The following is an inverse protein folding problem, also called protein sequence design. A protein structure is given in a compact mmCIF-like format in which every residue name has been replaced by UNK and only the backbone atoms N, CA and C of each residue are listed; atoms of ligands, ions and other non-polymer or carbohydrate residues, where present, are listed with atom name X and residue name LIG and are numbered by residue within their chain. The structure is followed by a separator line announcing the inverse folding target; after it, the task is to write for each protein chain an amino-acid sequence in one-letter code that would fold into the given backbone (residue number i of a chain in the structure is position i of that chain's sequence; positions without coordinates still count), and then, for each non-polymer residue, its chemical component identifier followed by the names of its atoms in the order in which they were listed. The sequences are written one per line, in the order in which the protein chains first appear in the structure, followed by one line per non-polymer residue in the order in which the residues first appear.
data_IF_704928272489
#
_entry.id   IF_704928272489
#
_cell.length_a   1.000
_cell.length_b   1.000
_cell.length_c   1.000
_cell.angle_alpha   90.00
_cell.angle_beta   90.00
_cell.angle_gamma   90.00
#
_symmetry.space_group_name_H-M   'P 1'
#
loop_
_entity.id
_entity.type
_entity.pdbx_description
1 polymer ?
#
# COMPACT_ATOMS: atom_id res chain seq x y z
N UNK A 1 66.41 12.41 -1.34
CA UNK A 1 65.70 12.05 -2.37
C UNK A 1 65.07 10.99 -2.58
N UNK A 2 63.70 11.10 -2.45
CA UNK A 2 62.43 11.15 -3.10
C UNK A 2 61.88 9.90 -2.91
N UNK A 3 60.98 9.54 -1.49
CA UNK A 3 60.09 8.87 -1.19
C UNK A 3 58.79 8.80 -2.52
N UNK A 4 58.14 7.66 -2.90
CA UNK A 4 57.39 7.34 -4.02
C UNK A 4 56.37 6.63 -3.44
N UNK A 5 55.23 7.17 -2.37
CA UNK A 5 54.10 6.66 -1.86
C UNK A 5 52.84 6.12 -3.38
N UNK A 6 52.75 4.82 -3.40
CA UNK A 6 52.11 4.52 -3.79
C UNK A 6 50.61 4.88 -3.63
N UNK A 7 49.82 5.38 -4.13
CA UNK A 7 48.08 5.49 -3.63
C UNK A 7 47.59 4.44 -3.85
N UNK A 8 47.03 3.39 -3.37
CA UNK A 8 45.88 2.67 -3.27
C UNK A 8 44.88 3.61 -3.68
N UNK A 9 44.16 3.54 -4.38
CA UNK A 9 42.70 3.40 -4.86
C UNK A 9 41.62 2.55 -4.77
N UNK A 10 41.46 2.47 -3.31
CA UNK A 10 39.93 1.31 -3.48
C UNK A 10 38.74 1.97 -4.10
N UNK A 11 38.52 1.76 -5.36
CA UNK A 11 36.73 2.32 -5.61
C UNK A 11 35.84 0.79 -5.08
N UNK A 12 35.10 1.42 -4.05
CA UNK A 12 34.04 0.58 -3.47
C UNK A 12 32.91 0.88 -3.58
N UNK A 13 32.63 0.27 -5.02
CA UNK A 13 31.07 0.10 -5.61
C UNK A 13 30.45 -1.19 -4.40
N UNK A 14 29.35 0.33 -3.61
CA UNK A 14 28.47 -0.16 -2.65
C UNK A 14 27.03 -0.38 -4.04
N UNK A 15 26.71 -1.59 -4.00
CA UNK A 15 25.44 -2.12 -4.44
C UNK A 15 24.67 -2.55 -3.70
N UNK A 16 23.99 -1.64 -2.50
CA UNK A 16 22.85 -2.13 -1.76
C UNK A 16 21.74 -2.42 -2.33
N UNK A 17 21.06 -3.27 -2.86
CA UNK A 17 19.76 -3.34 -3.34
C UNK A 17 18.88 -3.73 -1.97
N UNK A 18 17.79 -3.26 -2.04
CA UNK A 18 17.03 -2.49 -0.34
C UNK A 18 16.01 -3.57 -0.86
N UNK A 19 15.69 -4.49 0.08
CA UNK A 19 14.73 -4.92 -0.07
C UNK A 19 13.38 -4.60 1.27
N UNK A 20 12.53 -4.22 0.49
CA UNK A 20 11.32 -3.39 1.43
C UNK A 20 10.80 -4.30 1.95
N UNK A 21 10.59 -4.90 3.85
CA UNK A 21 10.02 -5.19 4.24
C UNK A 21 8.47 -5.09 4.66
N UNK A 22 7.38 -5.26 3.73
CA UNK A 22 6.26 -4.97 3.71
C UNK A 22 5.56 -5.65 5.11
N UNK A 23 4.67 -4.78 5.55
CA UNK A 23 4.32 -5.27 6.94
C UNK A 23 2.54 -5.41 6.84
N UNK A 24 2.06 -6.41 7.63
CA UNK A 24 0.71 -6.90 7.88
C UNK A 24 -0.01 -5.83 8.48
N UNK A 25 -1.16 -5.56 7.77
CA UNK A 25 -2.01 -4.08 8.91
C UNK A 25 -2.98 -5.10 9.25
N UNK A 26 -3.72 -5.73 8.86
CA UNK A 26 -5.07 -6.33 8.76
C UNK A 26 -5.26 -7.06 7.49
N UNK A 27 -7.15 -6.91 7.96
CA UNK A 27 -7.92 -7.37 6.45
C UNK A 27 -8.98 -7.11 6.85
N UNK A 28 -10.29 -7.00 5.63
CA UNK A 28 -11.23 -7.27 6.12
C UNK A 28 -12.36 -7.48 4.82
N UNK A 29 -13.69 -8.09 4.94
CA UNK A 29 -14.46 -8.66 4.34
C UNK A 29 -14.77 -7.74 3.21
N UNK A 30 -15.56 -8.21 2.14
CA UNK A 30 -15.88 -7.25 1.51
C UNK A 30 -17.73 -6.57 1.53
N UNK A 31 -17.92 -7.41 2.03
CA UNK A 31 -19.19 -6.82 2.89
C UNK A 31 -19.15 -6.02 4.44
N UNK A 32 -18.07 -5.79 4.67
CA UNK A 32 -17.37 -5.32 6.10
C UNK A 32 -17.77 -5.67 7.45
N UNK A 33 -18.85 -7.16 7.04
CA UNK A 33 -18.62 -7.78 8.64
C UNK A 33 -17.78 -8.20 9.71
N UNK A 34 -16.51 -8.43 8.61
CA UNK A 34 -15.34 -8.63 9.75
C UNK A 34 -14.10 -7.98 9.07
N UNK A 35 -14.00 -7.10 10.27
CA UNK A 35 -12.29 -6.44 9.74
C UNK A 35 -11.25 -7.56 11.00
N UNK A 36 -10.30 -7.39 11.10
CA UNK A 36 -9.32 -8.12 11.43
C UNK A 36 -8.05 -7.59 11.23
N UNK A 37 -7.30 -7.00 12.85
CA UNK A 37 -6.54 -5.96 13.10
C UNK A 37 -4.98 -6.60 12.99
N UNK A 38 -3.87 -6.52 12.71
CA UNK A 38 -2.46 -7.11 12.76
C UNK A 38 -2.26 -7.47 14.17
N UNK A 39 -2.59 -7.48 15.48
CA UNK A 39 -2.91 -7.22 17.12
C UNK A 39 -3.77 -8.60 17.15
N UNK A 40 -4.43 -9.31 16.44
CA UNK A 40 -5.37 -10.07 16.38
C UNK A 40 -6.95 -9.56 16.61
N UNK A 41 -6.96 -8.22 17.15
CA UNK A 41 -8.30 -8.36 17.37
C UNK A 41 -9.35 -8.17 16.32
N UNK A 42 -10.72 -8.36 16.60
CA UNK A 42 -11.55 -8.13 15.56
C UNK A 42 -12.52 -7.13 15.98
N UNK A 43 -12.91 -5.92 14.70
CA UNK A 43 -14.37 -5.56 15.00
C UNK A 43 -15.06 -5.51 13.90
N UNK A 44 -16.69 -4.95 13.91
CA UNK A 44 -16.63 -4.83 12.07
C UNK A 44 -17.67 -3.50 11.80
N UNK A 45 -17.40 -2.74 10.83
CA UNK A 45 -17.36 -1.38 10.14
C UNK A 45 -18.53 -1.65 9.50
N UNK A 46 -19.95 -2.00 9.62
CA UNK A 46 -20.61 -2.77 8.08
C UNK A 46 -20.25 -1.82 7.25
N UNK A 47 -20.02 -2.43 5.78
CA UNK A 47 -20.25 -1.69 4.31
C UNK A 47 -21.48 -1.21 4.17
N UNK A 48 -21.31 -0.12 3.38
CA UNK A 48 -22.91 0.42 2.94
C UNK A 48 -23.61 -0.48 2.65
N UNK A 49 -24.81 -0.87 3.17
CA UNK A 49 -25.91 -1.81 2.00
C UNK A 49 -26.05 -1.06 0.80
N UNK A 50 -26.54 -2.05 -0.33
CA UNK A 50 -26.49 -1.66 -1.64
C UNK A 50 -27.77 -0.54 -2.01
N UNK A 51 -28.74 -0.88 -0.99
CA UNK A 51 -30.06 -0.21 -1.40
C UNK A 51 -29.86 1.24 -0.81
N UNK A 52 -29.13 1.91 -0.10
CA UNK A 52 -28.72 3.24 0.27
C UNK A 52 -27.56 3.77 -0.95
N UNK A 53 -27.73 2.86 -1.84
CA UNK A 53 -26.76 3.55 -3.27
C UNK A 53 -25.47 3.76 -2.62
N UNK A 54 -24.31 3.70 -2.28
CA UNK A 54 -22.89 4.29 -1.95
C UNK A 54 -22.31 4.18 -2.97
N UNK A 55 -20.93 5.19 -3.17
CA UNK A 55 -19.90 4.97 -3.74
C UNK A 55 -19.83 3.53 -3.72
N UNK A 56 -18.55 3.60 -4.52
CA UNK A 56 -17.64 2.58 -4.87
C UNK A 56 -16.03 2.41 -4.58
N UNK A 57 -15.51 1.57 -3.88
CA UNK A 57 -14.36 2.03 -3.39
C UNK A 57 -13.49 0.73 -4.07
N UNK A 58 -12.55 0.86 -4.59
CA UNK A 58 -11.10 -0.08 -4.75
C UNK A 58 -10.95 -0.69 -3.47
N UNK A 59 -10.25 -1.34 -3.83
CA UNK A 59 -9.37 -2.38 -2.51
C UNK A 59 -8.38 -1.80 -1.54
N UNK A 60 -7.92 -0.29 -2.30
CA UNK A 60 -6.88 0.68 -1.54
C UNK A 60 -7.80 1.71 -1.08
N UNK A 61 -8.79 2.29 -1.40
CA UNK A 61 -9.95 2.88 -0.51
C UNK A 61 -10.52 2.36 0.22
N UNK A 62 -10.77 0.98 0.44
CA UNK A 62 -11.54 0.49 1.41
C UNK A 62 -10.48 0.35 2.62
N UNK A 63 -9.33 -0.07 2.09
CA UNK A 63 -8.02 0.13 3.15
C UNK A 63 -7.83 0.64 4.30
N UNK A 64 -8.07 2.91 3.35
CA UNK A 64 -7.18 3.65 3.73
C UNK A 64 -8.97 4.30 4.65
N UNK A 65 -9.96 4.33 4.12
CA UNK A 65 -11.30 3.98 4.75
C UNK A 65 -11.10 2.68 6.14
N UNK A 66 -10.94 1.92 6.39
CA UNK A 66 -11.20 1.11 7.39
C UNK A 66 -9.39 1.16 8.63
N UNK A 67 -8.56 1.55 8.09
CA UNK A 67 -7.36 1.60 8.71
C UNK A 67 -6.67 2.85 9.20
N UNK A 68 -7.00 3.78 8.07
CA UNK A 68 -6.56 4.95 7.86
C UNK A 68 -5.33 5.49 7.29
N UNK A 69 -5.27 7.07 7.08
CA UNK A 69 -4.28 7.27 6.32
C UNK A 69 -4.33 7.34 4.43
N UNK A 70 -3.61 6.80 3.77
CA UNK A 70 -3.79 7.51 2.20
C UNK A 70 -3.48 5.96 1.71
N UNK A 71 -4.65 5.87 0.40
CA UNK A 71 -5.00 4.67 -0.68
C UNK A 71 -3.21 4.19 -0.61
N UNK A 72 -2.39 5.64 -1.09
CA UNK A 72 -1.42 5.28 -1.77
C UNK A 72 -0.10 4.07 -0.47
N UNK A 73 -0.39 4.55 0.57
CA UNK A 73 0.45 3.78 1.64
C UNK A 73 -0.15 2.36 1.59
N UNK A 74 -0.98 1.84 1.09
CA UNK A 74 -1.47 0.07 1.38
C UNK A 74 -1.23 -0.63 0.13
N UNK A 75 -0.97 -1.98 0.17
CA UNK A 75 -0.84 -3.00 -0.94
C UNK A 75 -2.08 -3.75 -0.01
N UNK A 76 -3.14 -4.16 -1.17
CA UNK A 76 -4.04 -5.09 -0.75
C UNK A 76 -3.98 -6.18 -1.78
N UNK A 77 -4.42 -7.56 -0.98
CA UNK A 77 -4.27 -8.79 -1.60
C UNK A 77 -5.29 -9.83 -1.34
N UNK A 78 -4.92 -10.29 -2.32
CA UNK A 78 -6.60 -11.82 -1.79
C UNK A 78 -5.48 -12.98 -1.03
N UNK A 79 -4.59 -12.71 -0.77
CA UNK A 79 -3.63 -14.06 -0.69
C UNK A 79 -2.77 -13.07 0.96
N UNK A 80 -2.80 -13.80 1.83
CA UNK A 80 -1.97 -13.60 3.09
C UNK A 80 -0.39 -13.60 2.85
N UNK A 81 0.04 -14.48 1.97
CA UNK A 81 1.41 -14.80 2.40
C UNK A 81 2.17 -14.04 1.02
N UNK A 82 1.05 -13.78 0.40
CA UNK A 82 1.74 -13.03 -1.17
C UNK A 82 1.34 -12.02 -1.36
N UNK A 83 1.61 -10.79 -1.75
CA UNK A 83 1.24 -9.71 -2.35
C UNK A 83 0.94 -9.87 -3.55
N UNK A 84 -0.64 -9.81 -3.89
CA UNK A 84 -0.62 -9.86 -5.70
C UNK A 84 -1.58 -8.73 -5.97
N UNK A 85 -1.68 -7.78 -5.28
CA UNK A 85 -2.22 -6.70 -5.83
C UNK A 85 -3.38 -6.64 -6.07
N UNK A 86 -4.19 -7.73 -6.11
CA UNK A 86 -5.33 -7.91 -6.45
C UNK A 86 -6.89 -7.51 -4.87
N UNK A 87 -7.35 -7.40 -4.99
CA UNK A 87 -8.55 -7.44 -4.02
C UNK A 87 -10.02 -8.24 -4.68
N UNK A 88 -10.58 -8.58 -3.71
CA UNK A 88 -12.22 -9.35 -3.40
C UNK A 88 -12.98 -8.12 -4.11
N UNK A 89 -14.08 -8.16 -5.05
CA UNK A 89 -15.12 -7.21 -5.14
C UNK A 89 -16.50 -8.16 -5.88
N UNK A 90 -17.44 -7.29 -4.93
CA UNK A 90 -18.78 -7.63 -5.62
C UNK A 90 -18.98 -6.87 -6.25
N UNK A 91 -20.10 -6.98 -7.25
CA UNK A 91 -20.33 -6.71 -8.73
C UNK A 91 -22.24 -6.51 -8.75
N UNK A 92 -22.68 -5.33 -9.10
CA UNK A 92 -23.89 -5.48 -9.62
C UNK A 92 -24.62 -6.12 -10.28
N UNK A 93 -25.54 -6.77 -10.25
CA UNK A 93 -25.69 -8.43 -10.73
C UNK A 93 -24.92 -9.16 -10.55
N UNK A 94 -23.83 -9.51 -10.29
CA UNK A 94 -22.93 -10.46 -10.30
C UNK A 94 -23.15 -11.66 -9.26
N UNK A 95 -22.77 -10.81 -7.93
CA UNK A 95 -22.68 -11.32 -6.82
C UNK A 95 -21.59 -12.74 -6.54
N UNK A 96 -21.30 -13.15 -7.19
CA UNK A 96 -20.03 -14.52 -7.55
C UNK A 96 -18.76 -13.86 -7.06
N UNK A 97 -18.71 -12.70 -6.90
CA UNK A 97 -17.03 -12.04 -6.22
C UNK A 97 -16.00 -11.96 -7.57
N UNK A 98 -16.00 -11.07 -7.82
CA UNK A 98 -14.49 -11.48 -8.98
C UNK A 98 -12.99 -10.39 -8.25
N UNK A 99 -12.04 -10.86 -8.88
CA UNK A 99 -10.74 -9.73 -8.46
C UNK A 99 -10.27 -9.40 -9.58
N UNK A 100 -9.80 -8.10 -8.94
CA UNK A 100 -9.42 -7.00 -9.85
C UNK A 100 -8.34 -6.70 -9.21
N UNK A 101 -7.74 -5.75 -10.19
CA UNK A 101 -6.53 -4.86 -9.27
C UNK A 101 -6.85 -4.23 -7.66
N UNK A 102 -6.17 -4.08 -7.08
CA UNK A 102 -6.42 -3.27 -5.95
C UNK A 102 -6.85 -1.93 -6.06
N UNK A 103 -6.15 -1.38 -7.09
CA UNK A 103 -6.58 -0.15 -7.46
C UNK A 103 -8.16 0.38 -8.01
N UNK A 104 -8.83 -1.04 -8.54
CA UNK A 104 -9.92 -0.83 -9.67
C UNK A 104 -11.14 -0.83 -8.78
N UNK A 105 -11.85 0.18 -9.57
CA UNK A 105 -13.37 0.32 -9.06
C UNK A 105 -14.18 0.89 -10.47
N UNK A 106 -15.94 0.56 -10.34
CA UNK A 106 -16.43 0.82 -11.94
C UNK A 106 -17.68 1.54 -10.95
N UNK A 107 -18.30 2.40 -11.33
CA UNK A 107 -19.64 3.06 -11.52
C UNK A 107 -19.71 3.59 -13.18
N UNK A 108 -19.80 2.70 -13.83
CA UNK A 108 -20.27 3.12 -15.49
C UNK A 108 -21.39 4.10 -15.60
N UNK A 109 -22.27 4.44 -14.76
CA UNK A 109 -23.55 4.98 -14.44
C UNK A 109 -22.83 6.63 -13.98
N UNK A 110 -21.87 6.85 -13.10
CA UNK A 110 -21.32 7.98 -12.18
C UNK A 110 -22.86 8.24 -11.20
N UNK A 111 -23.59 7.06 -10.75
CA UNK A 111 -24.68 7.32 -9.93
C UNK A 111 -24.62 6.38 -8.38
N UNK A 112 -23.68 6.00 -8.14
CA UNK A 112 -23.08 4.98 -7.42
C UNK A 112 -23.50 2.94 -7.59
N UNK A 113 -23.37 3.08 -6.60
CA UNK A 113 -23.20 1.33 -7.07
C UNK A 113 -24.56 0.47 -7.60
N UNK A 114 -25.57 1.23 -7.17
CA UNK A 114 -26.56 0.63 -7.98
C UNK A 114 -27.69 1.88 -8.69
N UNK A 115 -26.89 2.30 -9.33
CA UNK A 115 -26.68 3.85 -10.21
C UNK A 115 -28.00 3.08 -11.60
N UNK A 116 -27.86 1.70 -12.01
CA UNK A 116 -28.54 1.57 -12.72
C UNK A 116 -30.23 1.13 -12.40
N UNK A 117 -30.36 1.03 -11.40
CA UNK A 117 -31.72 0.64 -10.24
C UNK A 117 -32.34 2.34 -10.70
N UNK A 118 -31.66 3.24 -10.16
CA UNK A 118 -31.80 4.46 -10.12
C UNK A 118 -32.34 5.03 -11.29
N UNK A 119 -30.98 4.81 -12.39
CA UNK A 119 -31.59 5.14 -13.89
C UNK A 119 -32.63 4.17 -14.31
N UNK A 120 -33.25 3.38 -13.75
CA UNK A 120 -34.53 2.84 -14.60
C UNK A 120 -33.78 1.74 -15.19
N UNK A 121 -32.66 1.43 -15.20
CA UNK A 121 -32.28 0.82 -16.40
C UNK A 121 -31.64 -0.78 -16.42
N UNK A 122 -31.81 -1.91 -16.85
CA UNK A 122 -30.91 -2.74 -16.64
C UNK A 122 -29.42 -3.15 -17.08
N UNK A 123 -28.53 -2.88 -16.10
CA UNK A 123 -26.98 -3.20 -16.73
C UNK A 123 -26.46 -3.74 -15.69
N UNK A 124 -26.32 -5.20 -16.15
CA UNK A 124 -25.16 -5.66 -15.06
C UNK A 124 -23.64 -5.45 -15.21
N UNK A 125 -23.02 -5.75 -14.19
CA UNK A 125 -21.78 -5.18 -14.32
C UNK A 125 -21.96 -3.94 -14.32
N UNK A 126 -22.43 -3.13 -13.87
CA UNK A 126 -22.18 -1.53 -14.01
C UNK A 126 -21.54 -1.17 -12.46
N UNK A 127 -21.45 -1.58 -11.69
CA UNK A 127 -20.50 -1.11 -10.58
C UNK A 127 -19.58 -2.34 -10.00
N UNK A 128 -18.51 -2.05 -9.31
CA UNK A 128 -17.75 -3.24 -8.84
C UNK A 128 -17.53 -2.31 -7.51
N UNK A 129 -17.36 -2.56 -6.30
CA UNK A 129 -17.07 -2.42 -5.31
C UNK A 129 -15.98 -3.49 -4.29
N UNK A 130 -14.97 -2.83 -3.85
CA UNK A 130 -14.44 -4.00 -2.79
C UNK A 130 -15.09 -4.10 -1.24
N UNK A 131 -16.14 -2.73 -1.13
CA UNK A 131 -16.30 -2.93 0.03
C UNK A 131 -17.94 -2.17 -0.45
N UNK A 132 -18.98 -3.07 -0.21
CA UNK A 132 -19.88 -2.95 -0.35
C UNK A 132 -21.14 -4.20 0.23
N UNK A 133 -21.88 -4.13 1.00
CA UNK A 133 -23.11 -5.04 1.71
C UNK A 133 -23.88 -5.37 1.00
N UNK A 134 -23.31 -6.44 -0.56
CA UNK A 134 -24.68 -7.01 -1.29
C UNK A 134 -24.20 -8.43 -1.92
N UNK A 135 -24.34 -9.00 -0.71
CA UNK A 135 -24.63 -10.74 -0.68
C UNK A 135 -23.04 -11.43 -0.63
N UNK A 136 -22.00 -10.59 -1.38
CA UNK A 136 -20.70 -11.45 -1.78
C UNK A 136 -19.55 -11.13 -0.50
N UNK A 137 -19.02 -11.96 -0.26
CA UNK A 137 -18.47 -11.74 0.91
C UNK A 137 -17.09 -12.64 1.12
N UNK A 138 -15.83 -12.00 0.64
CA UNK A 138 -14.67 -12.55 0.71
C UNK A 138 -13.98 -11.39 1.12
N UNK A 139 -12.18 -12.52 1.82
CA UNK A 139 -11.01 -11.57 2.89
C UNK A 139 -10.49 -10.80 1.64
N UNK A 140 -9.73 -9.73 1.87
CA UNK A 140 -9.00 -8.86 1.12
C UNK A 140 -7.84 -8.51 2.53
N UNK A 141 -6.43 -8.95 2.30
CA UNK A 141 -5.53 -8.43 3.28
C UNK A 141 -4.92 -7.03 2.62
N UNK A 142 -4.32 -6.46 3.92
CA UNK A 142 -3.94 -5.52 3.90
C UNK A 142 -2.46 -4.87 4.38
N UNK A 143 -1.52 -4.69 3.42
CA UNK A 143 -0.14 -4.43 4.12
C UNK A 143 0.65 -3.06 4.20
N UNK A 144 1.16 -2.43 5.05
CA UNK A 144 1.59 -1.13 4.73
C UNK A 144 3.05 -0.92 3.41
N UNK A 145 3.04 -0.63 2.24
CA UNK A 145 3.96 -0.34 1.66
C UNK A 145 4.65 1.02 2.21
N UNK A 146 5.80 0.38 2.89
CA UNK A 146 7.12 1.28 3.50
C UNK A 146 7.50 1.82 2.48
N UNK A 147 7.52 3.11 2.79
CA UNK A 147 8.34 4.75 1.98
C UNK A 147 9.89 3.71 2.22
N UNK A 148 10.38 3.55 0.82
CA UNK A 148 11.32 3.06 1.13
C UNK A 148 12.11 4.55 0.54
N UNK A 149 12.90 5.06 1.58
CA UNK A 149 13.64 5.99 1.41
C UNK A 149 14.44 6.15 0.34
N UNK A 150 14.51 6.86 -0.54
CA UNK A 150 14.80 6.80 -1.74
C UNK A 150 16.86 6.18 -1.89
N UNK A 151 17.28 5.50 -2.83
CA UNK A 151 18.99 5.26 -2.58
C UNK A 151 19.50 6.73 -2.38
N UNK A 152 18.77 7.48 -3.02
CA UNK A 152 19.49 9.23 -3.03
C UNK A 152 19.20 9.94 -1.62
N UNK A 153 18.33 9.46 -0.43
CA UNK A 153 18.21 10.19 0.71
C UNK A 153 19.54 9.47 1.38
N UNK A 154 19.56 7.57 1.43
CA UNK A 154 20.89 7.29 2.02
C UNK A 154 22.58 7.42 1.58
N UNK A 155 22.52 8.20 0.68
CA UNK A 155 23.92 8.56 -0.38
C UNK A 155 23.84 10.09 0.46
N UNK A 156 23.14 10.74 0.63
CA UNK A 156 23.26 11.94 1.35
C UNK A 156 23.01 12.15 2.78
N UNK A 157 22.80 10.89 3.42
CA UNK A 157 22.68 11.00 4.75
C UNK A 157 24.43 10.34 5.49
N UNK A 158 24.54 9.18 4.19
CA UNK A 158 26.22 9.04 4.35
C UNK A 158 27.12 10.33 4.01
N UNK A 159 27.10 10.60 2.91
CA UNK A 159 27.85 11.66 2.58
C UNK A 159 27.73 12.68 3.58
N UNK A 160 26.76 13.40 4.32
CA UNK A 160 26.84 14.04 5.47
C UNK A 160 27.93 13.59 6.51
N UNK A 161 27.36 12.47 6.82
CA UNK A 161 28.33 11.75 7.77
C UNK A 161 29.98 11.48 7.54
N UNK A 162 29.70 11.44 6.33
CA UNK A 162 31.30 11.25 5.67
C UNK A 162 31.90 12.73 6.09
N UNK A 163 31.37 13.83 5.63
CA UNK A 163 31.69 15.22 5.87
C UNK A 163 32.09 15.50 7.34
N UNK A 164 30.99 15.61 7.94
CA UNK A 164 31.19 15.07 9.64
C UNK A 164 32.50 14.50 10.27
N UNK A 165 32.56 12.98 9.66
CA UNK A 165 34.32 12.63 10.16
C UNK A 165 35.42 13.43 9.66
N UNK A 166 35.01 13.38 8.29
CA UNK A 166 36.43 14.44 8.16
C UNK A 166 36.90 15.46 8.05
N UNK A 167 36.00 16.42 9.12
CA UNK A 167 35.95 17.56 9.52
C UNK A 167 36.50 17.44 11.13
N UNK A 168 35.89 16.11 11.82
CA UNK A 168 36.56 15.89 13.07
C UNK A 168 37.78 15.51 13.32
N UNK A 169 38.82 14.70 12.00
CA UNK A 169 39.79 14.50 11.67
C UNK A 169 40.82 15.45 11.44
N UNK A 170 40.08 16.39 10.67
CA UNK A 170 41.23 17.51 10.33
C UNK A 170 41.49 18.72 11.89
N UNK A 171 40.60 18.61 12.61
CA UNK A 171 40.55 19.72 14.11
C UNK A 171 41.36 18.74 14.46
N UNK A 172 41.11 17.11 15.01
CA UNK A 172 42.33 16.46 15.53
C UNK A 172 43.81 16.49 15.37
N UNK A 173 43.99 16.80 13.93
CA UNK A 173 45.24 16.91 13.31
C UNK A 173 45.97 18.00 13.80
N UNK A 174 45.25 19.44 13.63
CA UNK A 174 45.51 20.81 13.81
C UNK A 174 46.06 21.06 15.24
N UNK A 175 45.52 20.28 16.54
CA UNK A 175 45.81 19.79 17.68
C UNK A 175 46.57 19.16 18.18
N UNK A 176 47.52 18.40 17.51
CA UNK A 176 48.81 17.72 17.32
C UNK A 176 49.87 18.35 16.56
N UNK A 177 50.38 19.71 15.92
CA UNK A 177 50.66 20.39 15.40
C UNK A 177 51.19 21.58 16.00
#
# INVERSE_FOLDING_TARGET
MTLHKIIISAVLGLAASLASAQTYVGSFTTDGNTITFANGTSSSLAAAHWTSNPGVFSGLDAAALIFGGLASQYAVSTDRQTINNLAWYDGWGDHAGQTYASNYKLDSTGLGYNGCEIAGTDCMYSAYSAYIKDGFSSTNYVFLTAAVPEPETYALMLAGLGFVGAAVRRRKQALRA
#
